data_IF_160533693021
#
_entry.id   IF_160533693021
#
_cell.length_a   1.000
_cell.length_b   1.000
_cell.length_c   1.000
_cell.angle_alpha   90.00
_cell.angle_beta   90.00
_cell.angle_gamma   90.00
#
_symmetry.space_group_name_H-M   'P 1'
#
loop_
_entity.id
_entity.type
_entity.pdbx_description
1 polymer ?
#
# COMPACT_ATOMS: atom_id res chain seq x y z
N UNK A 1 15.43 22.45 24.58
CA UNK A 1 15.24 23.05 24.32
C UNK A 1 13.75 22.74 23.56
N UNK A 2 12.82 23.42 24.36
CA UNK A 2 11.54 23.24 23.84
C UNK A 2 11.08 24.74 22.84
N UNK A 3 10.59 24.32 21.76
CA UNK A 3 10.52 24.85 20.48
C UNK A 3 9.09 24.94 20.97
N UNK A 4 8.78 26.29 20.59
CA UNK A 4 7.68 26.43 21.46
C UNK A 4 6.87 27.04 19.66
N UNK A 5 5.96 25.92 19.33
CA UNK A 5 5.57 26.14 17.89
C UNK A 5 4.21 26.59 18.03
N UNK A 6 3.89 28.09 17.29
CA UNK A 6 2.47 28.03 17.29
C UNK A 6 1.30 27.28 17.29
N UNK A 7 0.35 27.40 18.12
CA UNK A 7 -0.71 26.42 17.80
C UNK A 7 -1.47 26.05 16.21
N UNK A 8 -1.04 27.34 15.52
CA UNK A 8 -1.77 27.50 14.07
C UNK A 8 -0.51 26.64 13.28
N UNK A 9 0.37 26.47 13.46
CA UNK A 9 1.87 25.57 12.61
C UNK A 9 1.50 24.06 12.86
N UNK A 10 1.00 23.99 14.24
CA UNK A 10 1.52 22.41 14.40
C UNK A 10 0.43 21.14 13.53
N UNK A 11 -0.89 22.28 12.87
CA UNK A 11 -1.45 20.73 11.67
C UNK A 11 -0.59 20.96 10.66
N UNK A 12 0.06 22.02 10.16
CA UNK A 12 1.26 21.62 8.47
C UNK A 12 2.20 21.08 9.10
N UNK A 13 3.45 21.26 10.57
CA UNK A 13 4.38 20.21 10.75
C UNK A 13 3.77 18.99 10.66
N UNK A 14 2.55 18.54 11.02
CA UNK A 14 2.13 17.54 11.52
C UNK A 14 1.94 16.74 9.72
N UNK A 15 1.06 17.59 8.90
CA UNK A 15 1.01 17.10 7.77
C UNK A 15 2.55 17.04 6.79
N UNK A 16 3.44 17.74 7.04
CA UNK A 16 4.22 17.37 6.24
C UNK A 16 5.09 16.13 7.10
N UNK A 17 4.92 16.15 7.87
CA UNK A 17 6.04 15.11 8.83
C UNK A 17 5.19 13.69 8.27
N UNK A 18 3.91 13.66 8.17
CA UNK A 18 3.58 12.62 7.02
C UNK A 18 3.66 12.76 6.15
N UNK A 19 3.58 13.55 5.19
CA UNK A 19 3.90 13.67 3.44
C UNK A 19 5.60 12.69 3.70
N UNK A 20 6.60 13.40 4.40
CA UNK A 20 7.59 12.99 4.85
C UNK A 20 7.88 10.83 4.65
N UNK A 21 7.46 10.99 5.69
CA UNK A 21 6.84 9.53 6.52
C UNK A 21 6.54 8.65 5.08
N UNK A 22 5.66 9.19 4.63
CA UNK A 22 4.56 8.03 3.38
C UNK A 22 5.59 8.39 2.07
N UNK A 23 6.24 9.76 1.75
CA UNK A 23 7.04 9.85 0.64
C UNK A 23 7.87 8.77 0.64
N UNK A 24 9.11 8.53 1.44
CA UNK A 24 9.93 7.73 1.77
C UNK A 24 9.92 6.29 2.14
N UNK A 25 8.67 6.39 2.73
CA UNK A 25 8.70 4.48 3.30
C UNK A 25 7.94 3.53 2.00
N UNK A 26 6.89 4.67 1.08
CA UNK A 26 6.17 4.04 0.12
C UNK A 26 7.36 3.83 -0.99
N UNK A 27 8.35 4.93 -1.33
CA UNK A 27 9.24 4.74 -2.55
C UNK A 27 10.14 3.33 -2.63
N UNK A 28 11.12 3.55 -1.43
CA UNK A 28 11.41 2.42 -0.92
C UNK A 28 10.91 0.74 -0.79
N UNK A 29 9.91 0.51 -0.65
CA UNK A 29 8.81 -0.66 -0.44
C UNK A 29 8.71 -0.95 -1.82
N UNK A 30 8.27 -0.07 -2.45
CA UNK A 30 7.97 0.14 -4.02
C UNK A 30 9.21 -0.79 -4.75
N UNK A 31 10.59 -0.30 -4.30
CA UNK A 31 11.52 -0.03 -5.12
C UNK A 31 12.13 -1.86 -4.90
N UNK A 32 11.37 -2.86 -4.24
CA UNK A 32 11.38 -4.02 -3.67
C UNK A 32 12.14 -5.13 -4.99
N UNK A 33 10.97 -5.05 -5.95
CA UNK A 33 10.84 -5.78 -6.99
C UNK A 33 12.04 -5.54 -7.87
N UNK A 34 12.82 -4.16 -7.82
CA UNK A 34 14.39 -3.97 -8.29
C UNK A 34 14.90 -5.01 -8.16
N UNK A 35 15.15 -5.45 -6.64
CA UNK A 35 16.04 -6.37 -6.16
C UNK A 35 16.06 -7.91 -6.15
N UNK A 36 14.71 -8.57 -7.20
CA UNK A 36 14.23 -9.82 -7.09
C UNK A 36 15.53 -10.83 -7.79
N UNK A 37 15.72 -10.10 -9.33
CA UNK A 37 16.97 -10.52 -10.26
C UNK A 37 18.23 -10.88 -9.04
N UNK A 38 18.82 -9.53 -9.14
CA UNK A 38 20.39 -9.54 -8.22
C UNK A 38 19.98 -10.30 -7.10
N UNK A 39 19.38 -10.25 -5.95
CA UNK A 39 19.35 -11.41 -5.04
C UNK A 39 19.17 -12.97 -4.92
N UNK A 40 17.95 -13.05 -5.98
CA UNK A 40 17.98 -14.59 -6.52
C UNK A 40 19.32 -15.04 -6.89
N UNK A 41 20.09 -14.50 -7.83
CA UNK A 41 21.20 -14.68 -9.02
C UNK A 41 22.24 -14.97 -7.93
N UNK A 42 22.42 -14.01 -6.99
CA UNK A 42 23.64 -14.17 -5.85
C UNK A 42 23.33 -15.17 -4.99
N UNK A 43 22.10 -15.70 -4.31
CA UNK A 43 21.60 -16.80 -3.45
C UNK A 43 21.68 -18.07 -3.88
N UNK A 44 21.47 -18.07 -5.20
CA UNK A 44 21.32 -19.21 -6.79
C UNK A 44 20.19 -19.55 -6.16
N UNK A 45 18.87 -19.40 -6.11
CA UNK A 45 17.79 -19.59 -5.45
C UNK A 45 16.42 -18.93 -6.59
N UNK A 46 15.68 -20.07 -6.37
CA UNK A 46 14.26 -19.36 -7.39
C UNK A 46 13.90 -18.31 -7.22
N UNK A 47 13.07 -17.62 -8.07
CA UNK A 47 12.41 -16.49 -7.19
C UNK A 47 11.04 -16.83 -6.35
N UNK A 48 10.62 -18.28 -6.17
CA UNK A 48 9.72 -18.19 -4.88
C UNK A 48 10.15 -17.71 -3.81
N UNK A 49 11.36 -18.31 -3.53
CA UNK A 49 11.91 -17.19 -2.23
C UNK A 49 12.09 -16.18 -2.10
N UNK A 50 12.28 -15.37 -3.22
CA UNK A 50 12.47 -13.95 -2.92
C UNK A 50 10.63 -13.42 -3.01
N UNK A 51 9.90 -13.78 -3.58
CA UNK A 51 8.68 -13.74 -3.74
C UNK A 51 7.70 -13.90 -2.15
N UNK A 52 8.40 -15.25 -1.68
CA UNK A 52 8.33 -15.27 -0.16
C UNK A 52 8.43 -14.59 0.95
N UNK A 53 9.36 -13.80 0.55
CA UNK A 53 10.13 -13.18 1.61
C UNK A 53 8.95 -11.90 1.51
N UNK A 54 9.24 -11.26 -0.15
CA UNK A 54 8.39 -10.08 0.21
C UNK A 54 6.61 -10.39 0.67
N UNK A 55 6.34 -11.90 0.11
CA UNK A 55 4.84 -11.60 0.92
C UNK A 55 4.74 -11.66 2.21
N UNK A 56 5.79 -12.27 3.12
CA UNK A 56 5.79 -11.83 4.76
C UNK A 56 5.83 -10.63 5.10
N UNK A 57 6.71 -9.71 4.24
CA UNK A 57 6.59 -8.08 4.46
C UNK A 57 5.38 -7.64 4.35
N UNK A 58 4.46 -8.00 3.81
CA UNK A 58 3.16 -7.65 3.36
C UNK A 58 2.20 -8.47 4.31
N UNK A 59 2.46 -9.40 5.05
CA UNK A 59 1.79 -10.18 6.37
C UNK A 59 2.37 -9.26 7.73
N UNK A 60 3.65 -8.35 8.00
CA UNK A 60 3.76 -7.95 8.88
C UNK A 60 3.08 -6.55 8.69
N UNK A 61 3.07 -6.11 7.78
CA UNK A 61 1.91 -4.81 7.19
C UNK A 61 1.16 -4.88 7.75
N UNK A 62 0.43 -6.02 7.36
CA UNK A 62 -1.03 -6.46 7.92
C UNK A 62 -1.84 -6.56 9.18
N UNK A 63 -0.90 -7.72 10.14
CA UNK A 63 -0.81 -7.48 11.49
C UNK A 63 -0.34 -6.35 12.49
N UNK A 64 0.73 -5.66 11.47
CA UNK A 64 1.15 -4.95 12.13
C UNK A 64 0.66 -3.70 12.21
N UNK A 65 0.19 -3.08 11.27
CA UNK A 65 -0.51 -1.71 11.23
C UNK A 65 -1.65 -1.47 12.63
N UNK A 66 -2.70 -2.74 12.93
CA UNK A 66 -3.34 -2.35 13.91
C UNK A 66 -2.62 -2.27 15.31
N UNK A 67 -1.67 -3.00 15.48
CA UNK A 67 -0.58 -3.17 16.57
C UNK A 67 -0.18 -1.78 16.70
N UNK A 68 0.18 -0.81 15.77
CA UNK A 68 1.06 0.04 15.61
C UNK A 68 0.11 1.33 16.02
N UNK A 69 -1.38 1.20 14.98
CA UNK A 69 -2.39 2.00 15.65
C UNK A 69 -2.63 2.19 17.15
N UNK A 70 -2.96 1.31 17.90
CA UNK A 70 -3.23 1.07 18.97
C UNK A 70 -2.13 1.48 19.50
N UNK A 71 -0.37 1.49 19.65
CA UNK A 71 -0.02 2.21 20.18
C UNK A 71 0.26 3.66 20.09
N UNK A 72 0.38 3.82 18.88
CA UNK A 72 -0.24 5.55 18.48
C UNK A 72 -1.16 6.14 19.16
N UNK A 73 -2.53 5.29 19.56
CA UNK A 73 -3.70 5.82 20.40
C UNK A 73 -3.09 5.75 21.80
N UNK A 74 -2.19 5.12 22.62
CA UNK A 74 -1.83 4.81 23.87
C UNK A 74 -1.05 5.54 24.28
N UNK A 75 0.05 5.92 23.11
CA UNK A 75 1.41 6.57 23.84
C UNK A 75 1.91 7.41 23.03
N UNK A 76 1.16 7.88 21.85
CA UNK A 76 1.02 9.39 21.06
C UNK A 76 1.87 8.28 19.56
N UNK A 77 1.45 9.23 18.36
CA UNK A 77 1.39 8.77 17.29
C UNK A 77 3.07 8.73 16.46
N UNK A 78 4.04 9.68 17.22
CA UNK A 78 4.93 10.20 17.00
C UNK A 78 6.05 9.13 17.69
N UNK A 79 5.80 8.59 18.94
CA UNK A 79 6.43 7.66 19.60
C UNK A 79 6.53 6.06 18.76
N UNK A 80 4.71 5.68 18.21
CA UNK A 80 4.85 4.53 17.33
C UNK A 80 5.26 4.66 16.21
N UNK A 81 5.63 5.75 15.50
CA UNK A 81 6.05 6.51 13.77
C UNK A 81 7.55 6.34 14.63
N UNK A 82 8.60 6.27 14.98
CA UNK A 82 9.56 6.64 15.46
C UNK A 82 10.08 4.81 15.49
N UNK A 83 9.25 4.08 16.45
CA UNK A 83 9.77 2.93 16.86
C UNK A 83 9.47 2.20 15.05
N UNK A 84 8.09 2.58 14.44
CA UNK A 84 8.14 1.52 13.11
C UNK A 84 9.15 2.40 12.40
N UNK A 85 10.14 3.55 11.97
CA UNK A 85 11.26 4.01 11.65
C UNK A 85 12.30 3.44 11.88
N UNK A 86 12.70 2.87 13.04
CA UNK A 86 13.61 2.55 13.86
C UNK A 86 13.81 0.77 12.99
N UNK A 87 13.04 0.27 12.99
CA UNK A 87 12.18 -0.86 12.79
C UNK A 87 12.62 -1.11 11.33
N UNK A 88 12.03 -0.15 10.35
CA UNK A 88 11.99 0.24 9.07
C UNK A 88 13.40 0.07 8.54
N UNK A 89 14.24 0.90 9.17
CA UNK A 89 15.86 0.98 9.18
C UNK A 89 16.60 -0.10 9.15
N UNK A 90 16.25 -0.89 10.37
CA UNK A 90 16.98 -2.16 10.43
C UNK A 90 16.49 -3.28 9.59
N UNK A 91 15.44 -2.88 9.31
CA UNK A 91 15.03 -4.27 8.54
C UNK A 91 15.83 -3.87 6.78
N UNK A 92 15.55 -2.48 6.44
CA UNK A 92 16.54 -2.05 5.50
C UNK A 92 17.78 -2.58 4.88
N UNK A 93 18.71 -2.35 6.46
CA UNK A 93 20.03 -2.13 6.50
C UNK A 93 20.26 -4.02 6.55
N UNK A 94 19.32 -4.67 7.06
CA UNK A 94 19.50 -6.42 7.09
C UNK A 94 19.23 -7.02 5.89
N UNK A 95 18.84 -6.43 5.15
CA UNK A 95 18.33 -6.56 3.82
C UNK A 95 19.24 -6.49 2.53
N UNK A 96 20.50 -5.42 2.79
CA UNK A 96 21.32 -5.15 2.10
C UNK A 96 22.61 -6.24 2.69
N UNK A 97 22.60 -6.98 3.48
CA UNK A 97 23.63 -8.24 3.96
C UNK A 97 23.08 -9.37 4.03
N UNK A 98 21.74 -9.48 3.15
CA UNK A 98 21.30 -10.76 2.63
C UNK A 98 22.60 -11.90 2.18
N UNK A 99 22.76 -12.90 2.86
CA UNK A 99 23.52 -14.12 2.96
C UNK A 99 22.47 -15.32 2.45
N UNK A 100 21.76 -15.27 3.36
CA UNK A 100 20.86 -16.81 3.06
C UNK A 100 19.42 -16.64 2.55
N UNK A 101 18.69 -16.91 2.31
CA UNK A 101 16.55 -17.40 2.45
C UNK A 101 15.95 -16.85 3.15
N UNK A 102 16.78 -17.74 4.81
CA UNK A 102 16.64 -17.08 5.96
C UNK A 102 16.25 -16.24 6.57
N UNK A 103 17.60 -15.38 6.24
CA UNK A 103 17.82 -14.06 6.69
C UNK A 103 17.26 -13.16 5.66
N UNK A 104 17.19 -13.35 4.53
CA UNK A 104 16.36 -12.56 3.40
C UNK A 104 14.57 -12.59 3.92
N UNK A 105 13.95 -13.65 4.87
CA UNK A 105 12.64 -14.01 4.79
C UNK A 105 12.52 -12.88 6.13
N UNK A 106 13.84 -13.12 7.36
CA UNK A 106 13.47 -12.12 8.53
C UNK A 106 13.65 -10.76 8.32
N UNK A 107 14.43 -10.64 7.22
CA UNK A 107 14.95 -8.98 6.76
C UNK A 107 13.61 -8.28 6.68
N UNK A 108 13.10 -8.81 5.84
CA UNK A 108 11.79 -8.45 5.34
C UNK A 108 10.01 -8.75 6.47
N UNK A 109 10.62 -9.40 7.16
CA UNK A 109 9.15 -9.51 8.71
C UNK A 109 9.87 -8.20 8.74
N UNK A 110 11.14 -7.87 9.22
CA UNK A 110 11.28 -6.39 10.42
C UNK A 110 10.95 -5.49 9.71
N UNK A 111 11.32 -5.58 8.47
CA UNK A 111 11.32 -4.25 7.33
C UNK A 111 9.60 -4.11 7.39
N UNK A 112 8.57 -4.96 7.04
CA UNK A 112 7.10 -5.02 7.02
C UNK A 112 6.87 -4.25 8.51
N UNK A 113 7.49 -5.07 9.60
CA UNK A 113 6.52 -4.21 11.02
C UNK A 113 7.24 -2.81 10.95
N UNK A 114 8.21 -1.82 10.55
CA UNK A 114 8.65 -1.03 9.99
C UNK A 114 7.61 -0.18 9.18
N UNK A 115 7.44 -1.03 7.93
CA UNK A 115 6.72 -0.12 7.60
C UNK A 115 4.99 0.18 7.95
N UNK A 116 4.80 -0.80 9.41
CA UNK A 116 3.46 -0.80 9.54
C UNK A 116 3.47 0.55 10.24
N UNK A 117 4.61 0.46 10.89
CA UNK A 117 4.59 1.67 12.17
C UNK A 117 4.98 2.99 11.48
N UNK A 118 5.56 3.09 10.38
CA UNK A 118 5.52 4.71 9.75
C UNK A 118 4.60 4.74 8.43
N UNK A 119 3.63 3.78 8.60
CA UNK A 119 3.08 3.60 7.57
C UNK A 119 1.96 4.61 7.77
N UNK A 120 0.72 4.09 6.78
CA UNK A 120 -0.76 5.21 6.33
C UNK A 120 -1.59 4.48 7.76
N UNK A 121 -1.37 3.88 8.89
CA UNK A 121 -2.57 3.67 10.14
C UNK A 121 -2.53 4.94 10.73
N UNK A 122 -0.78 4.78 11.13
CA UNK A 122 -0.38 5.76 12.03
C UNK A 122 -0.68 7.06 11.87
N UNK A 123 0.50 7.40 10.73
CA UNK A 123 0.66 8.88 9.90
C UNK A 123 -0.98 9.55 9.27
N UNK A 124 -2.00 8.65 8.84
CA UNK A 124 -3.41 9.31 8.54
C UNK A 124 -4.42 9.33 10.17
N UNK A 125 -3.92 8.82 11.19
CA UNK A 125 -4.66 8.85 12.46
C UNK A 125 -3.99 9.81 12.79
N UNK A 126 -2.41 10.60 13.06
CA UNK A 126 -1.95 11.41 13.50
C UNK A 126 -2.53 12.89 12.96
N UNK A 127 -2.39 12.85 11.37
CA UNK A 127 -3.05 14.01 10.77
C UNK A 127 -4.80 14.25 10.90
N UNK A 128 -5.43 13.10 11.11
CA UNK A 128 -6.73 13.24 11.08
C UNK A 128 -7.22 13.90 12.55
N UNK A 129 -6.36 13.54 13.86
CA UNK A 129 -6.72 14.09 14.79
C UNK A 129 -5.76 15.46 14.71
N UNK A 130 -5.79 16.03 14.09
CA UNK A 130 -5.01 17.39 14.21
C UNK A 130 -5.56 18.22 13.55
N UNK A 131 -5.72 17.94 12.37
CA UNK A 131 -6.52 18.76 11.18
C UNK A 131 -8.04 19.02 11.44
N UNK A 132 -8.69 20.76 11.31
CA UNK A 132 -10.23 20.79 11.40
C UNK A 132 -11.04 19.65 10.47
N UNK A 133 -12.18 19.39 10.69
CA UNK A 133 -13.13 18.71 10.17
C UNK A 133 -13.49 19.30 8.76
N UNK A 134 -13.69 20.42 8.62
CA UNK A 134 -13.32 20.81 6.63
C UNK A 134 -12.46 20.79 6.19
N UNK A 135 -11.31 20.30 6.62
CA UNK A 135 -9.76 20.11 6.01
C UNK A 135 -9.38 18.96 5.99
N UNK A 136 -10.23 18.27 6.49
CA UNK A 136 -9.38 16.49 7.02
C UNK A 136 -9.13 15.77 6.05
N UNK A 137 -10.28 15.77 4.82
CA UNK A 137 -10.35 14.87 3.58
C UNK A 137 -9.37 15.47 3.14
N UNK A 138 -8.89 16.50 2.62
CA UNK A 138 -8.18 17.06 1.67
C UNK A 138 -6.20 17.25 2.04
N UNK A 139 -6.27 17.08 3.75
CA UNK A 139 -5.03 16.77 4.47
C UNK A 139 -4.37 15.27 3.97
N UNK A 140 -6.02 14.66 4.33
CA UNK A 140 -5.49 13.04 4.27
C UNK A 140 -5.07 12.62 2.87
N UNK A 141 -5.43 13.47 2.19
CA UNK A 141 -5.28 12.93 0.42
C UNK A 141 -3.83 13.27 -0.07
N UNK A 142 -3.55 14.49 0.55
CA UNK A 142 -2.44 15.12 -0.23
C UNK A 142 -1.25 14.37 0.86
N UNK A 143 -1.40 13.87 1.98
CA UNK A 143 -0.36 12.70 2.68
C UNK A 143 -0.23 11.42 1.99
N UNK A 144 -1.38 11.08 1.39
CA UNK A 144 -1.83 9.79 0.37
C UNK A 144 -0.61 10.43 -0.63
N UNK A 145 -1.13 11.59 -1.39
CA UNK A 145 -0.84 11.62 -2.97
C UNK A 145 0.77 11.65 -2.69
N UNK A 146 1.46 11.89 -1.70
CA UNK A 146 2.90 12.09 -0.64
C UNK A 146 3.56 10.57 -1.39
N UNK A 147 3.15 9.61 -0.80
CA UNK A 147 3.16 8.22 -1.10
C UNK A 147 3.59 7.86 -1.93
N UNK A 148 2.63 8.70 -2.82
CA UNK A 148 2.60 7.80 -4.74
C UNK A 148 3.67 8.45 -5.41
N UNK A 149 4.00 9.99 -5.08
CA UNK A 149 4.68 10.83 -5.10
C UNK A 149 6.27 10.61 -4.98
N UNK A 150 6.66 9.81 -3.91
CA UNK A 150 7.63 8.86 -3.57
C UNK A 150 7.95 7.80 -4.14
N UNK A 151 7.01 6.77 -4.00
CA UNK A 151 7.35 5.88 -5.47
C UNK A 151 7.76 6.22 -6.74
N UNK A 152 7.02 7.54 -7.24
CA UNK A 152 7.74 8.16 -8.87
C UNK A 152 9.43 8.55 -8.69
N UNK A 153 9.59 8.89 -7.11
CA UNK A 153 10.96 9.41 -7.10
C UNK A 153 11.87 8.74 -6.74
N UNK A 154 11.43 7.92 -5.75
CA UNK A 154 12.64 6.85 -5.24
C UNK A 154 12.56 5.30 -6.20
N UNK A 155 11.75 4.94 -6.70
CA UNK A 155 11.94 3.67 -7.75
C UNK A 155 13.02 4.29 -8.41
N UNK A 156 12.70 4.88 -9.73
CA UNK A 156 13.88 5.22 -10.65
C UNK A 156 15.15 5.85 -9.89
N UNK A 157 14.90 6.24 -9.13
CA UNK A 157 16.22 6.89 -8.54
C UNK A 157 17.42 5.45 -8.15
N UNK A 158 16.52 4.43 -7.08
CA UNK A 158 16.57 3.07 -6.91
C UNK A 158 17.75 2.44 -8.18
N UNK A 159 16.87 2.29 -9.18
CA UNK A 159 17.31 1.84 -10.41
C UNK A 159 18.60 2.10 -10.76
N UNK A 160 18.84 3.49 -10.69
CA UNK A 160 20.07 4.08 -11.05
C UNK A 160 20.94 3.82 -10.48
N UNK A 161 20.98 3.44 -8.43
CA UNK A 161 22.07 3.16 -7.83
C UNK A 161 22.22 1.92 -8.18
N UNK A 162 21.37 0.95 -8.36
CA UNK A 162 21.67 -0.18 -8.58
C UNK A 162 22.59 -0.42 -9.72
N UNK A 163 21.86 0.40 -10.75
CA UNK A 163 23.12 0.01 -12.28
C UNK A 163 24.35 1.15 -12.05
N UNK A 164 24.65 1.90 -11.27
CA UNK A 164 25.63 2.96 -10.67
C UNK A 164 26.73 2.56 -9.68
N UNK A 165 25.99 0.82 -9.05
CA UNK A 165 27.05 1.07 -7.72
C UNK A 165 26.54 -0.58 -7.89
N UNK A 166 26.02 -1.11 -6.96
CA UNK A 166 25.44 -2.53 -6.56
C UNK A 166 24.21 -2.71 -5.81
N UNK A 167 23.68 -3.72 -6.07
CA UNK A 167 22.27 -4.06 -5.12
C UNK A 167 22.82 -3.62 -3.67
N UNK A 168 24.07 -4.18 -3.14
CA UNK A 168 24.06 -3.82 -1.59
C UNK A 168 23.91 -2.54 -0.42
N UNK A 169 24.93 -1.94 -1.90
CA UNK A 169 25.44 -0.64 -1.73
C UNK A 169 24.02 0.45 -1.78
N UNK A 170 23.52 0.47 -2.89
CA UNK A 170 21.86 0.94 -3.25
C UNK A 170 21.33 0.79 -2.35
N UNK A 171 20.84 -0.27 -1.63
CA UNK A 171 19.79 -0.38 -0.18
C UNK A 171 21.05 0.28 0.84
N UNK A 172 22.11 0.29 1.18
CA UNK A 172 22.86 1.45 2.28
C UNK A 172 22.71 2.87 1.51
N UNK A 173 22.30 3.55 0.56
CA UNK A 173 21.72 4.67 0.26
C UNK A 173 20.57 5.17 0.63
N UNK A 174 19.98 4.06 0.25
CA UNK A 174 18.15 4.30 1.02
C UNK A 174 17.85 4.22 2.33
N UNK A 175 18.92 3.24 3.25
CA UNK A 175 19.23 3.74 4.38
C UNK A 175 19.72 4.82 5.10
N UNK A 176 20.48 5.98 4.19
CA UNK A 176 20.32 6.98 4.58
C UNK A 176 19.55 7.90 4.26
N UNK A 177 18.68 7.36 2.97
CA UNK A 177 17.33 8.69 2.83
C UNK A 177 16.71 8.21 3.96
N UNK A 178 16.36 6.97 4.68
CA UNK A 178 15.32 6.87 5.44
C UNK A 178 15.92 7.47 6.83
N UNK A 179 16.54 7.91 7.12
CA UNK A 179 17.37 8.34 8.45
C UNK A 179 16.63 9.87 9.01
N UNK A 180 15.89 10.65 7.13
CA UNK A 180 15.70 12.00 7.41
C UNK A 180 13.72 11.67 8.28
N UNK A 181 13.54 10.32 8.20
CA UNK A 181 12.06 10.06 8.56
C UNK A 181 12.25 10.25 10.22
N UNK A 182 12.99 9.83 10.58
CA UNK A 182 13.42 10.00 12.37
C UNK A 182 13.20 11.27 12.75
N UNK A 183 13.69 12.44 11.86
CA UNK A 183 13.12 13.69 12.55
C UNK A 183 11.74 13.85 12.32
N UNK A 184 11.24 13.38 11.53
CA UNK A 184 9.73 13.88 10.83
C UNK A 184 8.85 13.10 11.62
N UNK A 185 9.13 11.67 12.13
CA UNK A 185 8.31 10.89 12.92
C UNK A 185 8.32 11.70 14.26
N UNK A 186 9.16 12.17 14.77
CA UNK A 186 8.60 13.41 15.85
C UNK A 186 7.99 14.15 15.82
N UNK A 187 7.70 14.67 14.67
CA UNK A 187 6.58 16.06 14.49
C UNK A 187 5.03 15.34 14.88
N UNK A 188 5.05 14.18 14.40
CA UNK A 188 3.80 13.36 15.04
C UNK A 188 3.06 13.32 16.29
N UNK A 189 4.16 13.62 17.33
CA UNK A 189 4.35 13.87 18.41
C UNK A 189 3.47 15.06 18.83
N UNK A 190 3.28 15.88 18.11
CA UNK A 190 2.52 17.66 18.07
C UNK A 190 0.71 16.52 17.70
N UNK A 191 0.50 15.54 17.00
CA UNK A 191 -0.74 15.42 17.03
C UNK A 191 -1.24 15.19 18.54
N UNK A 192 -2.58 15.90 19.22
CA UNK A 192 -3.05 15.66 20.13
C UNK A 192 -3.40 14.65 20.93
N UNK A 193 -2.70 14.26 22.04
CA UNK A 193 -3.70 13.13 22.58
C UNK A 193 -5.23 13.05 23.06
N UNK A 194 -6.10 13.94 22.61
CA UNK A 194 -7.44 13.97 22.74
C UNK A 194 -8.07 13.53 21.91
N UNK A 195 -8.20 13.05 21.51
CA UNK A 195 -9.85 12.95 20.87
C UNK A 195 -11.57 13.34 21.33
N UNK A 196 -11.69 14.06 21.38
CA UNK A 196 -13.33 14.58 22.36
C UNK A 196 -14.11 13.41 21.61
N UNK A 197 -14.53 12.04 21.94
CA UNK A 197 -15.31 11.02 22.03
C UNK A 197 -16.55 11.69 21.95
N UNK A 198 -16.80 12.88 22.37
CA UNK A 198 -18.46 13.19 23.21
C UNK A 198 -19.14 12.95 21.68
N UNK A 199 -20.54 12.56 21.81
CA UNK A 199 -21.84 12.62 21.23
C UNK A 199 -21.78 11.38 20.27
N UNK A 200 -21.81 10.38 20.06
CA UNK A 200 -22.57 8.94 19.93
C UNK A 200 -23.04 8.12 20.79
N UNK A 201 -24.69 7.17 21.16
CA UNK A 201 -24.93 6.19 20.96
C UNK A 201 -23.79 5.35 21.27
N UNK A 202 -23.25 4.31 22.08
CA UNK A 202 -22.20 3.61 21.89
C UNK A 202 -23.13 2.07 21.91
N UNK A 203 -22.58 1.48 20.85
CA UNK A 203 -22.94 0.30 20.25
C UNK A 203 -21.52 -0.35 20.64
N UNK A 204 -22.30 -1.43 21.28
CA UNK A 204 -20.87 -3.01 21.67
C UNK A 204 -20.13 -2.81 20.29
N UNK A 205 -18.72 -2.65 20.16
CA UNK A 205 -17.64 -3.17 19.43
C UNK A 205 -18.39 -4.38 18.90
N UNK A 206 -17.71 -5.29 19.53
CA UNK A 206 -18.72 -7.02 19.14
C UNK A 206 -19.55 -6.79 18.60
N UNK A 207 -20.59 -6.09 18.78
CA UNK A 207 -22.10 -5.89 18.02
C UNK A 207 -21.79 -5.61 16.72
N UNK A 208 -21.00 -4.72 16.20
CA UNK A 208 -20.86 -3.58 15.42
C UNK A 208 -19.91 -5.09 14.37
N UNK A 209 -19.23 -5.81 15.00
CA UNK A 209 -18.06 -6.36 14.42
C UNK A 209 -18.76 -8.03 13.67
N UNK A 210 -20.20 -7.96 14.83
CA UNK A 210 -20.61 -9.07 14.45
C UNK A 210 -21.57 -9.00 13.03
N UNK A 211 -22.18 -8.37 13.18
CA UNK A 211 -23.01 -7.76 12.23
C UNK A 211 -22.27 -7.71 10.53
N UNK A 212 -21.21 -6.57 10.85
CA UNK A 212 -20.02 -6.52 9.18
C UNK A 212 -19.60 -8.35 8.72
N UNK A 213 -19.42 -9.32 9.32
CA UNK A 213 -18.91 -10.19 9.20
C UNK A 213 -19.94 -11.50 8.65
N UNK A 214 -21.44 -10.54 8.95
CA UNK A 214 -22.71 -11.63 8.13
C UNK A 214 -23.15 -10.46 7.58
N UNK A 215 -22.44 -9.28 7.38
CA UNK A 215 -23.16 -8.58 5.85
C UNK A 215 -22.51 -8.82 4.75
N UNK A 216 -23.19 -9.41 3.93
CA UNK A 216 -23.15 -9.94 2.49
C UNK A 216 -22.32 -8.77 1.80
N UNK A 217 -22.85 -7.66 1.74
CA UNK A 217 -21.94 -6.22 0.71
C UNK A 217 -20.71 -6.09 1.40
N UNK A 218 -20.35 -6.36 2.91
CA UNK A 218 -19.22 -6.41 3.07
C UNK A 218 -18.04 -7.34 3.17
N UNK A 219 -18.81 -8.36 3.05
CA UNK A 219 -18.04 -9.46 3.12
C UNK A 219 -17.19 -9.97 1.44
N UNK A 220 -18.68 -9.08 0.08
CA UNK A 220 -18.17 -8.88 -1.30
C UNK A 220 -16.64 -8.17 -1.68
N UNK A 221 -16.67 -6.77 -0.38
CA UNK A 221 -16.48 -5.68 -0.68
C UNK A 221 -15.03 -6.08 -0.29
N UNK A 222 -14.73 -6.73 0.89
CA UNK A 222 -13.76 -7.03 1.60
C UNK A 222 -12.81 -8.80 0.39
N UNK A 223 -13.37 -9.35 -0.14
CA UNK A 223 -13.53 -10.34 -0.38
C UNK A 223 -12.76 -10.29 -2.23
N UNK A 224 -12.89 -8.85 -2.45
CA UNK A 224 -12.81 -7.92 -4.00
C UNK A 224 -11.64 -7.00 -3.79
N UNK A 225 -11.24 -7.08 -2.34
CA UNK A 225 -10.21 -5.99 -2.18
C UNK A 225 -8.72 -7.28 -1.85
N UNK A 226 -9.36 -7.91 -1.50
CA UNK A 226 -8.26 -9.22 -1.69
C UNK A 226 -7.56 -8.85 -3.01
N UNK A 227 -8.49 -8.91 -4.21
CA UNK A 227 -7.81 -9.01 -5.62
C UNK A 227 -7.03 -7.48 -6.42
N UNK A 228 -7.13 -6.60 -5.31
CA UNK A 228 -6.52 -5.17 -5.55
C UNK A 228 -4.97 -5.50 -5.07
N UNK A 229 -5.27 -6.02 -4.03
CA UNK A 229 -3.45 -6.40 -3.25
C UNK A 229 -2.45 -7.57 -4.05
N UNK A 230 -3.73 -8.88 -4.50
CA UNK A 230 -3.01 -9.35 -5.55
C UNK A 230 -2.39 -9.14 -6.78
N UNK A 231 -3.03 -7.84 -7.60
CA UNK A 231 -2.72 -7.41 -8.06
C UNK A 231 -1.55 -6.36 -8.18
N UNK A 232 -1.34 -5.70 -7.11
CA UNK A 232 -0.49 -4.75 -6.50
C UNK A 232 1.06 -5.25 -6.28
N UNK A 233 0.76 -6.53 -5.74
CA UNK A 233 1.84 -7.07 -5.31
C UNK A 233 2.60 -7.92 -6.00
N UNK A 234 1.91 -8.70 -7.10
CA UNK A 234 2.37 -9.19 -8.14
C UNK A 234 2.98 -8.45 -9.28
N UNK A 235 2.34 -7.43 -9.62
CA UNK A 235 3.20 -6.34 -10.50
C UNK A 235 4.52 -5.79 -9.64
N UNK A 236 4.73 -5.10 -8.66
CA UNK A 236 5.28 -4.59 -7.78
C UNK A 236 6.23 -5.04 -7.53
N UNK A 237 6.44 -6.50 -6.88
CA UNK A 237 7.33 -7.89 -7.36
C UNK A 237 8.18 -7.84 -8.33
N UNK A 238 7.28 -8.72 -9.41
CA UNK A 238 7.59 -9.52 -10.32
C UNK A 238 7.94 -8.63 -11.58
N UNK A 239 6.92 -7.37 -12.13
CA UNK A 239 6.95 -6.92 -13.52
C UNK A 239 8.80 -6.40 -13.95
N UNK A 240 9.77 -5.80 -12.48
CA UNK A 240 11.04 -5.31 -13.12
C UNK A 240 11.77 -6.88 -14.35
N UNK A 241 12.02 -8.19 -13.06
CA UNK A 241 12.13 -9.20 -13.52
C UNK A 241 11.21 -9.61 -14.89
N UNK A 242 9.86 -9.74 -14.82
CA UNK A 242 9.33 -10.09 -16.07
C UNK A 242 10.12 -9.04 -17.51
N UNK A 243 10.33 -8.02 -17.45
CA UNK A 243 10.68 -6.89 -18.43
C UNK A 243 12.33 -7.18 -18.50
N UNK A 244 13.38 -7.93 -17.99
CA UNK A 244 14.39 -8.43 -18.10
C UNK A 244 14.37 -9.21 -18.45
N UNK A 245 13.71 -11.00 -18.59
CA UNK A 245 12.79 -11.88 -18.61
C UNK A 245 13.45 -12.20 -20.50
N UNK A 246 12.57 -10.75 -21.01
CA UNK A 246 11.79 -10.62 -22.11
C UNK A 246 12.78 -9.69 -22.83
N UNK A 247 14.43 -9.37 -22.41
CA UNK A 247 15.36 -8.28 -23.00
C UNK A 247 15.05 -7.40 -22.81
N UNK A 248 14.35 -6.69 -22.28
CA UNK A 248 14.12 -5.38 -21.81
C UNK A 248 15.16 -4.67 -20.90
N UNK A 249 15.50 -3.23 -21.40
CA UNK A 249 16.67 -2.33 -20.20
C UNK A 249 16.47 -2.48 -19.27
N UNK A 250 16.80 -2.79 -17.94
CA UNK A 250 16.17 -2.69 -16.51
C UNK A 250 15.45 -1.20 -16.16
N UNK A 251 15.99 0.09 -16.44
CA UNK A 251 15.53 1.46 -16.94
C UNK A 251 13.82 1.10 -17.12
N UNK A 252 13.47 0.64 -17.66
CA UNK A 252 11.91 0.31 -18.41
C UNK A 252 11.40 -0.08 -17.44
N UNK A 253 11.68 -1.03 -16.33
CA UNK A 253 11.33 -1.75 -15.10
C UNK A 253 11.23 -1.13 -13.56
N UNK A 254 12.67 0.10 -13.76
CA UNK A 254 12.47 1.25 -12.54
C UNK A 254 11.22 2.24 -13.05
N UNK A 255 10.97 2.69 -13.92
CA UNK A 255 10.84 3.98 -14.86
C UNK A 255 9.09 3.30 -14.54
N UNK A 256 8.58 1.87 -14.69
CA UNK A 256 7.45 1.56 -15.22
C UNK A 256 7.02 1.23 -13.55
N UNK A 257 7.24 1.31 -12.80
CA UNK A 257 6.86 0.92 -11.34
C UNK A 257 6.32 2.63 -10.99
N UNK A 258 7.59 3.50 -11.48
CA UNK A 258 7.44 5.28 -11.18
C UNK A 258 6.30 6.08 -11.15
N UNK A 259 5.78 5.51 -12.88
CA UNK A 259 5.19 5.84 -13.63
C UNK A 259 3.43 5.84 -12.85
N UNK A 260 3.38 3.95 -12.72
CA UNK A 260 2.44 3.61 -11.79
C UNK A 260 2.10 4.64 -10.26
N UNK A 261 3.02 5.32 -9.77
CA UNK A 261 3.34 5.86 -8.70
C UNK A 261 2.67 7.27 -9.37
N UNK A 262 3.01 8.15 -9.88
CA UNK A 262 2.73 9.30 -10.59
C UNK A 262 1.26 9.37 -11.20
N UNK A 263 0.87 8.25 -11.63
CA UNK A 263 -0.26 8.20 -12.37
C UNK A 263 -1.49 8.08 -11.25
N UNK A 264 -1.08 6.93 -10.21
CA UNK A 264 -1.94 6.84 -9.54
C UNK A 264 -2.25 7.89 -8.29
N UNK A 265 -1.69 9.12 -8.22
CA UNK A 265 -2.34 10.31 -7.55
C UNK A 265 -3.23 10.84 -8.44
N UNK A 266 -2.76 10.68 -10.34
CA UNK A 266 -4.10 11.40 -10.52
C UNK A 266 -5.32 10.36 -10.75
N UNK A 267 -5.11 9.60 -10.36
CA UNK A 267 -6.69 8.12 -10.46
C UNK A 267 -7.40 8.31 -8.86
N UNK A 268 -6.46 8.32 -8.11
CA UNK A 268 -6.93 8.05 -6.64
C UNK A 268 -7.76 9.53 -6.52
N UNK A 269 -7.27 10.63 -7.08
CA UNK A 269 -7.84 11.61 -7.14
C UNK A 269 -9.16 11.68 -7.81
N UNK A 270 -9.33 11.60 -9.32
CA UNK A 270 -9.84 11.42 -9.87
C UNK A 270 -11.10 10.29 -9.50
N UNK A 271 -10.98 9.50 -9.30
CA UNK A 271 -11.85 8.01 -8.59
C UNK A 271 -12.35 8.84 -7.31
N UNK A 272 -11.54 9.07 -6.13
CA UNK A 272 -11.94 9.96 -5.04
C UNK A 272 -13.44 11.11 -5.26
N UNK A 273 -13.16 11.83 -5.99
CA UNK A 273 -13.93 12.99 -6.24
C UNK A 273 -15.26 11.86 -7.12
N UNK A 274 -15.12 11.65 -7.77
CA UNK A 274 -16.50 10.49 -8.81
C UNK A 274 -17.25 9.44 -7.37
N UNK A 275 -16.47 9.52 -6.68
CA UNK A 275 -17.20 8.58 -5.48
C UNK A 275 -17.98 9.58 -4.93
N UNK A 276 -17.83 10.63 -4.42
CA UNK A 276 -18.47 11.75 -4.41
C UNK A 276 -20.01 11.89 -5.01
N UNK A 277 -20.01 11.93 -5.96
CA UNK A 277 -21.47 11.80 -6.54
C UNK A 277 -21.95 10.86 -7.65
N UNK A 278 -20.79 9.86 -7.50
CA UNK A 278 -21.71 8.25 -8.13
C UNK A 278 -21.53 7.28 -7.26
N UNK A 279 -22.21 6.21 -7.89
CA UNK A 279 -22.05 4.74 -6.74
C UNK A 279 -21.32 4.71 -6.75
N UNK A 280 -19.80 4.02 -5.41
CA UNK A 280 -19.14 3.74 -5.61
C UNK A 280 -18.56 2.49 -6.15
N UNK A 281 -19.48 1.35 -5.78
CA UNK A 281 -19.50 0.11 -5.77
C UNK A 281 -19.43 -0.33 -8.09
N UNK A 282 -20.85 0.77 -8.35
CA UNK A 282 -20.19 0.82 -9.76
C UNK A 282 -18.95 1.27 -10.14
N UNK A 283 -18.39 2.25 -9.65
CA UNK A 283 -16.90 2.64 -10.42
C UNK A 283 -15.83 1.67 -9.80
N UNK A 284 -16.00 0.74 -8.24
CA UNK A 284 -15.56 -0.21 -8.25
C UNK A 284 -15.48 -1.26 -9.52
N UNK A 285 -17.05 -1.93 -9.94
CA UNK A 285 -16.55 -2.62 -11.15
C UNK A 285 -16.14 -2.18 -11.78
N UNK A 286 -16.34 -1.03 -12.39
CA UNK A 286 -15.78 -0.37 -13.43
C UNK A 286 -14.35 -0.09 -13.45
N UNK A 287 -13.68 0.11 -11.96
CA UNK A 287 -11.97 -0.14 -11.75
C UNK A 287 -11.29 -1.59 -12.51
N UNK A 288 -12.10 -2.13 -11.44
CA UNK A 288 -11.79 -3.77 -12.20
C UNK A 288 -11.88 -4.38 -13.14
N UNK A 289 -12.55 -4.10 -14.01
CA UNK A 289 -13.12 -4.42 -15.31
C UNK A 289 -12.35 -3.76 -15.96
N UNK A 290 -11.67 -2.58 -15.85
CA UNK A 290 -10.81 -2.43 -16.48
C UNK A 290 -9.11 -2.35 -16.65
N UNK A 291 -9.29 -2.79 -15.35
CA UNK A 291 -7.97 -3.46 -14.91
C UNK A 291 -7.56 -4.79 -15.85
N UNK A 292 -8.46 -5.62 -15.57
CA UNK A 292 -8.83 -6.51 -16.40
C UNK A 292 -8.84 -6.98 -17.66
N UNK A 293 -9.20 -5.90 -18.47
CA UNK A 293 -9.06 -5.86 -19.97
C UNK A 293 -7.52 -4.96 -20.27
N UNK A 294 -6.98 -4.37 -19.25
CA UNK A 294 -5.90 -3.95 -19.45
C UNK A 294 -4.36 -4.97 -19.30
N UNK A 295 -5.06 -5.70 -18.53
CA UNK A 295 -4.18 -6.84 -18.70
C UNK A 295 -4.17 -7.84 -19.56
N UNK A 296 -5.32 -8.01 -20.13
CA UNK A 296 -6.00 -8.70 -21.21
C UNK A 296 -4.88 -8.05 -22.18
N UNK A 297 -5.22 -6.79 -23.04
CA UNK A 297 -4.71 -5.88 -23.70
C UNK A 297 -2.98 -6.25 -23.55
N UNK A 298 -2.64 -6.28 -22.72
CA UNK A 298 -1.28 -6.61 -21.59
C UNK A 298 -0.21 -7.65 -22.24
N UNK A 299 -1.34 -8.73 -22.51
CA UNK A 299 -0.72 -10.59 -22.81
C UNK A 299 -0.60 -9.99 -23.96
N UNK A 300 -1.33 -9.47 -24.95
CA UNK A 300 -1.53 -9.70 -26.43
C UNK A 300 -0.64 -8.51 -27.03
N UNK A 301 -0.49 -7.51 -26.38
CA UNK A 301 0.36 -6.31 -26.89
C UNK A 301 2.19 -6.54 -27.43
N UNK A 302 3.00 -6.29 -28.53
CA UNK A 302 3.95 -6.35 -28.59
C UNK A 302 4.69 -5.54 -27.27
N UNK A 303 5.62 -6.08 -26.26
CA UNK A 303 6.23 -6.02 -25.83
C UNK A 303 7.71 -4.94 -26.09
N UNK A 304 7.22 -3.94 -26.34
CA UNK A 304 8.17 -2.68 -26.79
C UNK A 304 8.69 -2.07 -24.93
N UNK A 305 9.64 -1.30 -25.16
CA UNK A 305 9.73 0.32 -24.03
C UNK A 305 8.25 1.03 -24.13
N UNK A 306 7.86 1.25 -25.21
CA UNK A 306 6.77 2.58 -25.08
C UNK A 306 5.78 2.09 -24.68
N UNK A 307 5.39 0.60 -25.17
CA UNK A 307 4.07 -0.13 -24.71
C UNK A 307 3.97 -0.73 -23.56
N UNK A 308 5.25 -0.49 -22.89
CA UNK A 308 5.14 -0.83 -21.20
C UNK A 308 5.11 0.25 -20.29
N UNK A 309 5.62 1.22 -20.64
CA UNK A 309 5.79 2.74 -20.46
C UNK A 309 3.89 3.16 -20.31
N UNK A 310 3.24 2.73 -21.33
CA UNK A 310 2.09 3.45 -21.52
C UNK A 310 0.96 2.34 -20.21
N UNK A 311 1.30 0.91 -20.32
CA UNK A 311 0.85 0.19 -19.56
C UNK A 311 0.98 0.57 -18.46
N UNK A 312 2.05 0.95 -17.64
CA UNK A 312 2.72 1.25 -16.61
C UNK A 312 1.62 2.41 -16.23
N UNK A 313 1.65 3.99 -16.88
CA UNK A 313 0.94 5.04 -16.66
C UNK A 313 -0.42 4.49 -16.86
N UNK A 314 -1.36 3.52 -17.76
CA UNK A 314 -2.53 3.65 -17.29
C UNK A 314 -3.35 2.33 -16.22
N UNK A 315 -1.96 1.31 -15.75
CA UNK A 315 -2.49 0.48 -14.76
C UNK A 315 -2.22 1.74 -13.19
N UNK A 316 -1.27 2.70 -13.38
CA UNK A 316 -1.27 3.79 -12.30
C UNK A 316 -2.70 4.48 -12.24
N UNK A 317 -3.13 4.72 -12.90
CA UNK A 317 -4.70 5.46 -13.36
C UNK A 317 -5.73 4.39 -12.40
N UNK A 318 -5.43 3.05 -12.51
CA UNK A 318 -6.32 2.12 -11.84
C UNK A 318 -6.11 1.34 -10.57
N UNK A 319 -4.56 1.98 -10.33
CA UNK A 319 -3.73 1.10 -9.21
C UNK A 319 -4.27 1.33 -7.81
N UNK A 320 -4.80 2.57 -7.10
CA UNK A 320 -4.75 2.34 -5.78
C UNK A 320 -6.62 3.34 -5.50
N UNK A 321 -6.89 3.58 -6.36
CA UNK A 321 -8.27 4.22 -6.91
C UNK A 321 -9.29 3.52 -6.21
N UNK A 322 -9.32 2.33 -6.00
CA UNK A 322 -10.17 1.18 -5.44
C UNK A 322 -10.31 1.79 -3.66
N UNK A 323 -9.25 2.01 -3.04
CA UNK A 323 -9.20 2.73 -1.82
C UNK A 323 -10.18 3.27 -1.20
N UNK A 324 -10.26 4.42 -1.58
CA UNK A 324 -11.07 5.49 -0.97
C UNK A 324 -12.53 5.43 -1.51
N UNK A 325 -13.00 4.57 -2.52
CA UNK A 325 -14.58 3.87 -3.01
C UNK A 325 -14.48 2.94 -1.54
N UNK A 326 -13.74 2.01 -1.46
CA UNK A 326 -13.80 0.79 -0.64
C UNK A 326 -14.42 1.77 0.89
N UNK A 327 -13.44 2.39 1.06
CA UNK A 327 -13.21 2.66 2.73
C UNK A 327 -14.66 3.87 2.83
N UNK A 328 -15.15 3.89 1.45
CA UNK A 328 -15.79 5.02 1.27
C UNK A 328 -17.32 4.15 1.48
N UNK A 329 -17.60 2.94 0.64
CA UNK A 329 -18.77 2.05 1.20
C UNK A 329 -18.83 1.33 2.63
N UNK A 330 -17.73 1.71 3.38
CA UNK A 330 -18.12 1.11 4.60
C UNK A 330 -18.56 2.10 5.42
N UNK A 331 -17.94 3.17 5.41
CA UNK A 331 -18.66 4.57 5.93
C UNK A 331 -20.21 4.96 5.88
N UNK A 332 -20.37 4.87 4.19
CA UNK A 332 -22.02 4.61 3.83
C UNK A 332 -22.90 3.32 4.89
N UNK A 333 -22.14 2.30 4.83
CA UNK A 333 -22.95 1.09 5.28
C UNK A 333 -22.98 1.13 6.90
N UNK A 334 -21.83 1.25 7.21
CA UNK A 334 -21.79 1.22 8.86
C UNK A 334 -21.61 2.56 9.49
N UNK A 335 -21.28 3.54 8.89
CA UNK A 335 -20.87 5.19 9.65
C UNK A 335 -19.67 5.06 9.59
N UNK A 336 -19.61 6.40 9.83
CA UNK A 336 -17.87 6.66 9.95
C UNK A 336 -17.00 6.97 11.32
N UNK A 337 -18.04 6.11 12.41
CA UNK A 337 -17.41 5.95 13.53
C UNK A 337 -16.77 4.79 13.59
N UNK A 338 -17.37 3.97 13.06
CA UNK A 338 -16.57 2.20 12.94
C UNK A 338 -15.86 2.08 11.57
N UNK A 339 -15.61 3.15 10.65
CA UNK A 339 -14.80 3.16 9.17
C UNK A 339 -13.98 2.68 9.42
N UNK A 340 -12.85 2.93 10.28
CA UNK A 340 -11.10 2.82 10.25
C UNK A 340 -11.24 1.56 11.04
N UNK A 341 -11.91 0.76 11.93
CA UNK A 341 -11.66 -0.79 11.83
C UNK A 341 -12.12 -1.53 11.22
N UNK A 342 -13.27 -1.51 10.75
CA UNK A 342 -14.00 -2.24 9.50
C UNK A 342 -12.94 -2.43 8.35
N UNK A 343 -12.34 -1.25 7.82
CA UNK A 343 -11.02 -0.82 7.01
C UNK A 343 -10.35 -1.26 7.53
N UNK A 344 -9.83 -1.39 8.53
CA UNK A 344 -8.30 -2.31 8.66
C UNK A 344 -8.38 -3.87 8.14
N UNK A 345 -9.47 -4.53 8.99
CA UNK A 345 -9.96 -5.71 8.69
C UNK A 345 -9.79 -5.83 7.08
N UNK A 346 -10.51 -5.05 6.06
CA UNK A 346 -10.76 -4.93 4.87
C UNK A 346 -8.94 -4.90 4.24
N UNK A 347 -8.23 -3.84 4.81
CA UNK A 347 -7.30 -3.98 4.37
C UNK A 347 -6.32 -5.11 4.87
N UNK A 348 -6.71 -6.05 5.87
CA UNK A 348 -5.90 -7.26 6.37
C UNK A 348 -6.25 -7.80 5.06
N UNK A 349 -7.29 -8.24 4.40
CA UNK A 349 -7.63 -8.95 3.02
C UNK A 349 -7.02 -8.63 1.80
N UNK A 350 -7.04 -7.01 1.53
CA UNK A 350 -5.87 -6.76 0.82
C UNK A 350 -4.42 -7.24 1.14
N UNK A 351 -3.92 -6.85 2.06
CA UNK A 351 -2.25 -7.49 2.58
C UNK A 351 -2.18 -9.12 2.09
N UNK A 352 -2.88 -9.92 2.52
CA UNK A 352 -3.57 -11.67 2.70
C UNK A 352 -3.57 -11.84 0.70
N UNK A 353 -4.16 -10.67 0.01
CA UNK A 353 -3.65 -10.86 -1.35
C UNK A 353 -2.45 -10.57 -2.03
N UNK A 354 -1.90 -9.64 -1.46
CA UNK A 354 -0.54 -8.99 -2.00
C UNK A 354 0.27 -10.53 -1.30
N UNK A 355 0.59 -10.97 -0.12
CA UNK A 355 0.94 -12.44 -0.21
C UNK A 355 0.89 -13.25 -1.23
N UNK A 356 -0.33 -13.44 -1.20
CA UNK A 356 -0.39 -14.36 -2.78
C UNK A 356 -0.07 -14.15 -4.23
N UNK A 357 -0.21 -13.24 -4.23
CA UNK A 357 0.53 -12.10 -5.67
C UNK A 357 1.98 -12.20 -5.89
N UNK A 358 2.57 -12.34 -4.37
CA UNK A 358 3.70 -11.91 -4.68
C UNK A 358 4.09 -13.44 -4.24
N UNK A 359 4.04 -14.12 -3.39
CA UNK A 359 4.87 -15.07 -3.69
C UNK A 359 4.66 -16.51 -4.91
N UNK A 360 3.31 -16.58 -5.00
CA UNK A 360 2.48 -17.19 -6.35
C UNK A 360 3.28 -16.38 -7.95
N UNK A 361 3.54 -15.19 -7.45
CA UNK A 361 4.20 -14.59 -8.80
C UNK A 361 5.66 -15.89 -9.19
N UNK A 362 6.92 -15.78 -8.04
CA UNK A 362 7.77 -16.53 -7.92
C UNK A 362 7.46 -17.74 -8.04
N UNK A 363 6.91 -18.43 -7.16
CA UNK A 363 6.36 -20.24 -7.44
C UNK A 363 5.68 -20.56 -8.77
N UNK A 364 4.79 -19.88 -9.62
CA UNK A 364 4.59 -19.89 -10.57
C UNK A 364 5.66 -20.12 -12.11
N UNK A 365 6.29 -18.68 -11.77
CA UNK A 365 7.83 -18.95 -12.45
C UNK A 365 8.98 -19.73 -12.55
N UNK A 366 9.36 -19.91 -11.29
CA UNK A 366 9.88 -21.46 -11.25
C UNK A 366 9.23 -22.74 -11.74
N UNK A 367 8.40 -23.23 -11.65
CA UNK A 367 7.57 -24.30 -12.16
C UNK A 367 7.51 -24.20 -13.64
N UNK A 368 7.29 -23.03 -14.11
CA UNK A 368 6.69 -23.03 -15.58
C UNK A 368 7.82 -21.75 -16.46
N UNK A 369 8.92 -21.30 -15.74
CA UNK A 369 9.57 -20.62 -16.41
C UNK A 369 9.55 -19.13 -17.05
N UNK A 370 8.07 -19.66 -16.65
CA UNK A 370 7.05 -17.80 -17.18
C UNK A 370 6.22 -17.55 -16.39
N UNK A 371 5.56 -15.70 -16.70
CA UNK A 371 4.72 -15.13 -16.24
C UNK A 371 3.50 -15.49 -16.68
N UNK A 372 2.99 -16.19 -17.41
CA UNK A 372 1.86 -16.40 -18.59
C UNK A 372 0.99 -16.62 -17.89
N UNK A 373 0.91 -17.50 -16.85
CA UNK A 373 -0.17 -17.89 -15.70
C UNK A 373 -0.26 -17.04 -15.39
N UNK A 374 0.21 -15.91 -14.31
CA UNK A 374 -0.05 -15.26 -13.40
C UNK A 374 -1.04 -14.00 -14.31
N UNK A 375 -0.30 -14.04 -15.33
CA UNK A 375 -0.88 -12.48 -16.24
C UNK A 375 -2.75 -13.35 -16.49
N UNK A 376 -2.78 -14.56 -16.77
CA UNK A 376 -4.02 -15.33 -16.93
C UNK A 376 -5.08 -14.86 -15.23
N UNK A 377 -4.33 -15.50 -14.59
CA UNK A 377 -4.70 -15.50 -12.97
C UNK A 377 -5.55 -13.74 -12.97
N UNK A 378 -4.45 -12.75 -12.81
CA UNK A 378 -4.59 -11.50 -13.15
C UNK A 378 -6.34 -11.23 -13.79
N UNK A 379 -6.17 -11.44 -14.99
CA UNK A 379 -7.26 -11.34 -15.70
C UNK A 379 -8.69 -11.66 -15.04
N UNK A 380 -8.54 -12.75 -14.55
CA UNK A 380 -9.53 -13.78 -14.41
C UNK A 380 -9.81 -12.95 -12.77
N UNK A 381 -8.93 -12.57 -12.13
CA UNK A 381 -9.34 -12.37 -10.98
C UNK A 381 -9.98 -11.09 -10.64
N UNK A 382 -9.58 -9.74 -11.54
CA UNK A 382 -10.05 -8.63 -11.89
C UNK A 382 -11.78 -9.10 -12.43
N UNK A 383 -11.62 -9.77 -13.07
CA UNK A 383 -12.89 -9.39 -13.75
C UNK A 383 -14.10 -10.40 -12.41
N UNK A 384 -13.58 -11.60 -11.73
CA UNK A 384 -14.03 -11.91 -10.94
C UNK A 384 -13.95 -10.81 -9.80
N UNK A 385 -13.55 -10.14 -8.97
CA UNK A 385 -13.66 -8.98 -8.45
C UNK A 385 -14.98 -8.24 -9.10
N UNK A 386 -14.90 -7.64 -10.12
CA UNK A 386 -15.89 -6.66 -10.50
C UNK A 386 -17.24 -7.30 -10.51
N UNK A 387 -17.38 -9.21 -10.65
CA UNK A 387 -18.39 -9.43 -10.60
C UNK A 387 -18.90 -9.54 -8.97
N UNK A 388 -18.04 -9.70 -8.65
CA UNK A 388 -18.25 -9.51 -6.46
C UNK A 388 -18.52 -8.11 -6.22
N UNK A 389 -18.41 -7.02 -6.88
CA UNK A 389 -18.84 -5.65 -6.34
C UNK A 389 -20.27 -5.19 -6.72
N UNK A 390 -21.09 -6.07 -8.21
CA UNK A 390 -21.77 -6.04 -8.53
C UNK A 390 -23.43 -6.23 -7.70
N UNK A 391 -23.78 -6.69 -6.74
CA UNK A 391 -24.48 -7.19 -6.03
C UNK A 391 -24.49 -6.18 -4.21
N UNK A 392 -23.15 -5.56 -4.28
CA UNK A 392 -23.00 -5.09 -3.30
C UNK A 392 -24.41 -3.81 -2.84
N UNK A 393 -24.73 -3.83 -1.73
CA UNK A 393 -25.98 -2.67 -1.37
C UNK A 393 -24.98 -1.33 -0.56
N UNK A 394 -24.92 -0.31 -1.40
CA UNK A 394 -24.69 0.79 -0.80
C UNK A 394 -25.60 1.85 0.27
N UNK A 395 -26.59 0.87 0.58
CA UNK A 395 -27.48 1.83 1.99
C UNK A 395 -26.65 1.43 3.09
N UNK A 396 -26.93 2.30 4.04
CA UNK A 396 -26.86 2.68 5.31
C UNK A 396 -27.70 1.09 6.01
N UNK A 397 -26.67 0.61 7.18
CA UNK A 397 -27.93 -0.70 7.49
C UNK A 397 -29.00 -0.46 8.56
N UNK A 398 -30.07 -0.69 8.25
CA UNK A 398 -31.51 -0.22 8.97
C UNK A 398 -30.94 -0.46 10.46
N UNK A 399 -31.19 0.66 11.34
CA UNK A 399 -31.24 0.17 12.71
C UNK A 399 -32.35 -0.69 13.08
N UNK A 400 -32.35 -1.67 13.37
CA UNK A 400 -33.14 -2.84 14.26
C UNK A 400 -33.25 -2.14 15.79
N UNK A 401 -34.01 -1.66 15.57
CA UNK A 401 -34.39 -1.19 17.08
C UNK A 401 -35.12 -2.23 18.04
N UNK A 402 -34.35 -3.05 18.73
CA UNK A 402 -34.80 -4.18 19.72
C UNK A 402 -34.42 -3.30 20.78
#
# INVERSE_FOLDING_TARGET
MKISISKNFIPLVVIIGGCVLLLVSFGIRHSSGLYLTPISNQLGVGREVFGFAIAIQFLMIGFGSPIFGAIADKYGSGQAALTGVILFIIGLYMFSLVESSLFLIFSQAIFGLGCAGCGTAVVLGAVGKTVLEKNRTLALGVVMAAGSLGQFLIVPLTGILIATSDWQRSIVYLCFIALIMIAFSLALNLSGKNFDTSHSQDRPLKTVLAEAFVNKSYILLTAGFFVCGFHVAFVATHLPAYLEDISLAAWVGSWSLGLIGLFNVVGTLMFGRLGDSKSKKNLLVILYSLRSILFLIFIFLPKTEITILIFAALLGILWLSTVPLTSGIIAVIFGSRYMSMLYGFTFLSHQLGSFAGSWFGGRFYDIYGSYDIMWWICVALGFASAAMHLPINEKPLEKIYT
#
